data_IF_270672333970
#
_entry.id   IF_270672333970
#
_cell.length_a   1.000
_cell.length_b   1.000
_cell.length_c   1.000
_cell.angle_alpha   90.00
_cell.angle_beta   90.00
_cell.angle_gamma   90.00
#
_symmetry.space_group_name_H-M   'P 1'
#
loop_
_entity.id
_entity.type
_entity.pdbx_description
1 polymer ?
#
# COMPACT_ATOMS: atom_id res chain seq x y z
N UNK A 1 12.01 1.88 -2.50
CA UNK A 1 10.48 2.08 -2.37
C UNK A 1 10.80 3.47 -1.29
N UNK A 2 10.11 4.62 -1.34
CA UNK A 2 10.66 6.12 -0.34
C UNK A 2 8.58 5.88 0.28
N UNK A 3 9.41 6.49 1.97
CA UNK A 3 8.20 6.76 2.37
C UNK A 3 7.96 8.49 2.49
N UNK A 4 6.94 9.10 2.54
CA UNK A 4 6.85 10.12 2.49
C UNK A 4 5.62 10.85 3.56
N UNK A 5 6.40 11.57 4.32
CA UNK A 5 5.02 12.21 4.89
C UNK A 5 4.18 13.62 5.01
N UNK A 6 3.28 14.04 4.55
CA UNK A 6 2.75 15.23 4.72
C UNK A 6 1.27 15.13 5.69
N UNK A 7 1.22 16.59 6.55
CA UNK A 7 0.51 16.77 7.03
C UNK A 7 -0.13 15.57 8.02
N UNK A 8 0.86 14.79 8.46
CA UNK A 8 0.84 13.61 9.62
C UNK A 8 0.13 12.41 8.60
N UNK A 9 0.17 12.62 7.56
CA UNK A 9 -0.45 11.36 6.63
C UNK A 9 1.32 10.35 5.90
N UNK A 10 1.05 9.47 5.89
CA UNK A 10 1.79 8.60 5.83
C UNK A 10 1.92 7.77 4.00
N UNK A 11 2.34 8.06 3.10
CA UNK A 11 2.76 7.95 1.75
C UNK A 11 3.17 7.21 1.04
N UNK A 12 3.40 5.65 0.55
CA UNK A 12 4.76 4.73 -0.13
C UNK A 12 4.09 5.07 -1.41
N UNK A 13 4.93 5.48 -2.54
CA UNK A 13 5.03 5.04 -3.78
C UNK A 13 5.07 3.70 -4.07
N UNK A 14 4.28 3.05 -5.00
CA UNK A 14 4.13 1.79 -5.45
C UNK A 14 4.74 2.01 -6.67
N UNK A 15 5.66 1.20 -7.16
CA UNK A 15 6.08 0.68 -8.68
C UNK A 15 4.82 0.55 -9.49
N UNK A 16 4.52 1.21 -10.63
CA UNK A 16 3.58 0.81 -11.18
C UNK A 16 2.99 -0.97 -11.78
N UNK A 17 4.63 -1.65 -12.00
CA UNK A 17 4.60 -2.71 -12.12
C UNK A 17 4.03 -3.57 -11.13
N UNK A 18 4.04 -3.34 -9.39
CA UNK A 18 3.53 -4.23 -9.14
C UNK A 18 1.62 -3.68 -8.65
N UNK A 19 1.63 -2.61 -9.01
CA UNK A 19 0.15 -2.33 -9.07
C UNK A 19 -0.68 -3.17 -9.96
N UNK A 20 0.41 -3.03 -11.66
CA UNK A 20 -0.39 -3.98 -12.45
C UNK A 20 -0.62 -5.18 -12.29
N UNK A 21 0.29 -5.33 -11.59
CA UNK A 21 0.72 -7.45 -11.47
C UNK A 21 -0.54 -7.95 -10.38
N UNK A 22 -0.65 -6.90 -9.23
CA UNK A 22 -1.84 -6.92 -8.27
C UNK A 22 -3.11 -6.65 -8.83
N UNK A 23 -3.33 -6.39 -9.73
CA UNK A 23 -4.61 -5.39 -11.01
C UNK A 23 -5.45 -4.51 -9.29
N UNK A 24 -4.33 -3.60 -8.99
CA UNK A 24 -4.77 -3.02 -8.11
C UNK A 24 -5.20 -1.09 -9.15
N UNK A 25 -6.60 -0.67 -8.58
CA UNK A 25 -6.69 0.18 -9.74
C UNK A 25 -6.79 1.76 -8.18
N UNK A 26 -6.63 3.06 -8.75
CA UNK A 26 -7.11 4.26 -7.87
C UNK A 26 -8.46 4.25 -7.66
N UNK A 27 -8.25 4.23 -6.27
CA UNK A 27 -9.74 4.50 -5.43
C UNK A 27 -10.03 2.76 -4.72
N UNK A 28 -9.19 1.91 -5.02
CA UNK A 28 -9.30 0.71 -4.33
C UNK A 28 -8.77 0.83 -2.65
N UNK A 29 -9.67 0.34 -1.95
CA UNK A 29 -9.46 0.23 -0.45
C UNK A 29 -8.01 -1.00 -0.30
N UNK A 30 -7.41 -1.01 0.35
CA UNK A 30 -6.37 -2.11 0.75
C UNK A 30 -6.18 -2.64 2.31
N UNK A 31 -6.73 -3.56 2.55
CA UNK A 31 -6.28 -3.74 4.28
C UNK A 31 -4.71 -3.58 3.85
N UNK A 32 -4.14 -2.92 5.54
CA UNK A 32 -2.50 -2.58 5.78
C UNK A 32 -2.62 -3.75 6.93
N UNK A 33 -1.62 -4.86 6.99
CA UNK A 33 -1.82 -5.76 8.01
C UNK A 33 0.12 -5.78 8.93
N UNK A 34 0.36 -5.65 9.51
CA UNK A 34 1.65 -5.21 10.21
C UNK A 34 1.83 -6.63 10.42
N UNK A 35 2.92 -7.16 10.32
CA UNK A 35 3.65 -8.89 10.60
C UNK A 35 4.76 -8.57 11.34
N UNK A 36 5.60 -7.60 11.60
CA UNK A 36 6.60 -7.28 11.95
C UNK A 36 7.09 -5.77 12.36
N UNK A 37 8.28 -5.77 13.29
CA UNK A 37 8.88 -4.43 13.40
C UNK A 37 9.12 -3.64 11.55
N UNK A 38 9.34 -4.43 10.88
CA UNK A 38 9.96 -4.25 9.30
C UNK A 38 9.53 -4.88 8.11
N UNK A 39 8.08 -5.40 8.64
CA UNK A 39 7.54 -6.29 7.41
C UNK A 39 5.71 -6.10 7.68
N UNK A 40 5.29 -5.27 6.31
CA UNK A 40 3.69 -5.04 6.34
C UNK A 40 3.23 -5.82 5.34
N UNK A 41 2.09 -6.45 5.24
CA UNK A 41 1.07 -7.13 4.42
C UNK A 41 0.02 -6.25 4.02
N UNK A 42 -0.15 -6.23 2.31
CA UNK A 42 -0.92 -5.19 1.60
C UNK A 42 -2.26 -6.10 0.95
N UNK A 43 -3.27 -6.41 1.25
CA UNK A 43 -4.32 -6.74 0.51
C UNK A 43 -5.62 -6.05 0.24
N UNK A 44 -6.37 -6.72 -1.19
CA UNK A 44 -7.32 -5.55 -1.46
C UNK A 44 -8.87 -6.31 -0.13
N UNK A 45 -9.31 -4.84 -0.06
CA UNK A 45 -10.34 -5.14 0.64
C UNK A 45 -11.62 -5.62 -0.20
N UNK A 46 -11.84 -6.80 0.32
CA UNK A 46 -13.20 -7.57 0.08
C UNK A 46 -14.53 -6.63 0.69
N UNK A 47 -15.45 -5.93 -0.32
CA UNK A 47 -16.71 -5.40 0.18
C UNK A 47 -17.92 -6.23 -0.09
#
# INVERSE_FOLDING_TARGET
MKLQESRGKYSIFMPTAIVNGLDWQKGYELEVKILGKDRLELRKKIV
#
